data_IF_587830431010
#
_entry.id   IF_587830431010
#
_cell.length_a   1.000
_cell.length_b   1.000
_cell.length_c   1.000
_cell.angle_alpha   90.00
_cell.angle_beta   90.00
_cell.angle_gamma   90.00
#
_symmetry.space_group_name_H-M   'P 1'
#
loop_
_entity.id
_entity.type
_entity.pdbx_description
1 polymer ?
#
# COMPACT_ATOMS: atom_id res chain seq x y z
N UNK A 1 -20.81 14.19 -22.10
CA UNK A 1 -19.79 13.54 -21.09
C UNK A 1 -19.09 14.77 -21.29
N UNK A 2 -18.89 15.58 -20.02
CA UNK A 2 -17.59 16.69 -19.55
C UNK A 2 -16.52 16.13 -19.38
N UNK A 3 -15.35 16.29 -20.27
CA UNK A 3 -14.10 15.94 -19.75
C UNK A 3 -13.17 15.87 -18.65
N UNK A 4 -14.24 16.76 -17.86
CA UNK A 4 -13.03 17.03 -16.33
C UNK A 4 -13.99 15.76 -15.29
N UNK A 5 -15.05 15.49 -15.32
CA UNK A 5 -15.67 14.53 -14.82
C UNK A 5 -14.71 13.09 -15.11
N UNK A 6 -14.80 12.76 -16.33
CA UNK A 6 -13.75 11.51 -16.87
C UNK A 6 -12.56 11.81 -16.13
N UNK A 7 -11.56 12.76 -15.98
CA UNK A 7 -10.25 12.98 -15.13
C UNK A 7 -10.47 12.47 -13.90
N UNK A 8 -11.65 13.19 -13.40
CA UNK A 8 -12.14 13.12 -11.33
C UNK A 8 -11.91 11.78 -11.28
N UNK A 9 -12.58 10.47 -11.93
CA UNK A 9 -13.14 9.32 -11.92
C UNK A 9 -11.51 8.76 -12.21
N UNK A 10 -10.67 9.10 -12.97
CA UNK A 10 -9.31 8.24 -12.92
C UNK A 10 -8.61 8.48 -11.79
N UNK A 11 -8.23 9.99 -11.14
CA UNK A 11 -7.99 10.08 -10.36
C UNK A 11 -8.12 9.65 -8.93
N UNK A 12 -9.73 9.43 -8.97
CA UNK A 12 -9.97 8.41 -7.56
C UNK A 12 -9.80 7.02 -7.71
N UNK A 13 -9.78 6.44 -9.13
CA UNK A 13 -9.86 4.87 -9.05
C UNK A 13 -8.33 4.36 -9.08
N UNK A 14 -7.09 5.40 -9.32
CA UNK A 14 -5.74 5.42 -9.47
C UNK A 14 -5.56 5.63 -7.81
N UNK A 15 -5.90 6.51 -6.76
CA UNK A 15 -5.77 6.59 -5.44
C UNK A 15 -6.38 5.43 -4.86
N UNK A 16 -7.21 4.77 -5.34
CA UNK A 16 -8.21 3.50 -4.73
C UNK A 16 -7.25 2.15 -5.04
N UNK A 17 -6.05 2.52 -5.88
CA UNK A 17 -4.84 1.38 -6.35
C UNK A 17 -4.13 1.23 -4.83
N UNK A 18 -3.96 2.63 -4.78
CA UNK A 18 -2.93 3.32 -3.48
C UNK A 18 -3.21 2.30 -2.67
N UNK A 19 -4.56 2.73 -2.16
CA UNK A 19 -5.25 2.46 -1.11
C UNK A 19 -5.30 0.41 -0.47
N UNK A 20 -6.04 -0.11 -2.00
CA UNK A 20 -5.43 -1.87 -1.84
C UNK A 20 -4.36 -1.79 -1.22
N UNK A 21 -3.19 -1.53 -1.87
CA UNK A 21 -1.61 -1.66 -1.82
C UNK A 21 -1.43 -1.58 -0.35
N UNK A 22 -1.91 -0.24 0.83
CA UNK A 22 -2.15 -0.19 1.90
C UNK A 22 -2.26 -1.23 2.78
N UNK A 23 -3.62 -1.62 2.31
CA UNK A 23 -4.62 -2.79 3.04
C UNK A 23 -3.65 -3.93 2.48
N UNK A 24 -3.46 -4.68 1.65
CA UNK A 24 -2.08 -5.68 1.54
C UNK A 24 -1.15 -5.49 2.32
N UNK A 25 -0.34 -4.81 2.80
CA UNK A 25 0.54 -4.40 3.43
C UNK A 25 0.27 -4.93 4.93
N UNK A 26 -1.36 -3.65 5.41
CA UNK A 26 -1.73 -4.18 6.77
C UNK A 26 -1.92 -5.67 6.78
N UNK A 27 -2.68 -6.48 6.20
CA UNK A 27 -3.19 -7.66 6.33
C UNK A 27 -1.69 -8.47 6.41
N UNK A 28 -0.60 -8.03 5.34
CA UNK A 28 0.64 -9.05 5.46
C UNK A 28 0.97 -8.84 7.44
N UNK A 29 1.42 -7.54 7.50
CA UNK A 29 1.82 -7.18 9.01
C UNK A 29 0.75 -7.76 9.88
N UNK A 30 -0.21 -7.90 10.20
CA UNK A 30 -1.16 -8.78 10.78
C UNK A 30 -0.84 -10.03 11.16
N UNK A 31 -0.95 -10.38 9.79
CA UNK A 31 -0.51 -11.70 9.99
C UNK A 31 1.08 -12.54 9.98
N UNK A 32 1.81 -12.00 9.94
CA UNK A 32 3.44 -11.76 10.33
C UNK A 32 3.57 -11.21 11.89
N UNK A 33 2.64 -10.46 12.79
CA UNK A 33 2.72 -10.11 14.12
C UNK A 33 1.85 -11.48 14.68
N UNK A 34 0.66 -11.69 13.81
CA UNK A 34 -0.11 -13.52 14.67
C UNK A 34 0.86 -14.12 14.83
N UNK A 35 1.82 -14.35 13.32
CA UNK A 35 2.42 -15.77 13.62
C UNK A 35 3.34 -15.57 14.83
N UNK A 36 4.30 -14.36 14.98
CA UNK A 36 5.14 -14.41 15.91
C UNK A 36 4.68 -14.32 17.28
N UNK A 37 3.54 -14.27 17.73
CA UNK A 37 2.84 -13.92 18.86
C UNK A 37 2.76 -15.68 19.09
N UNK A 38 1.74 -16.32 18.30
CA UNK A 38 1.52 -17.68 18.36
C UNK A 38 2.91 -18.39 18.50
N UNK A 39 3.94 -18.00 17.93
CA UNK A 39 5.56 -18.65 17.65
C UNK A 39 5.99 -18.69 19.26
N UNK A 40 5.69 -17.44 20.19
CA UNK A 40 6.52 -16.96 21.27
C UNK A 40 5.20 -18.01 22.44
N UNK A 41 4.21 -17.82 22.05
CA UNK A 41 3.43 -18.52 23.14
C UNK A 41 3.53 -18.07 24.46
N UNK A 42 3.53 -18.66 25.58
CA UNK A 42 3.67 -17.77 27.37
C UNK A 42 4.72 -17.25 27.27
N UNK A 43 5.78 -17.39 26.31
CA UNK A 43 7.34 -17.19 27.09
C UNK A 43 7.42 -15.83 27.35
N UNK A 44 6.66 -14.95 26.42
CA UNK A 44 7.06 -13.92 26.30
C UNK A 44 5.90 -13.13 25.68
N UNK A 45 5.73 -11.72 26.77
CA UNK A 45 4.75 -10.68 26.70
C UNK A 45 5.28 -9.98 24.92
N UNK A 46 4.03 -10.02 24.19
CA UNK A 46 3.81 -9.09 23.02
C UNK A 46 2.83 -8.97 22.92
N UNK A 47 2.59 -7.58 22.73
CA UNK A 47 2.13 -6.93 22.49
C UNK A 47 1.34 -6.05 20.96
N UNK A 48 2.41 -5.76 20.62
CA UNK A 48 2.18 -5.85 19.44
C UNK A 48 1.13 -6.64 18.18
N UNK A 49 -0.15 -6.18 17.62
CA UNK A 49 -0.86 -6.01 16.58
C UNK A 49 -1.10 -5.72 15.58
N UNK A 50 -1.83 -6.37 14.73
CA UNK A 50 -2.45 -5.52 13.20
C UNK A 50 -2.93 -4.08 13.57
N UNK A 51 -3.90 -3.96 14.87
CA UNK A 51 -4.56 -2.70 14.92
C UNK A 51 -3.67 -1.55 15.29
N UNK A 52 -2.30 -2.00 15.73
CA UNK A 52 -1.13 -0.64 15.76
C UNK A 52 -0.73 0.07 14.49
N UNK A 53 -1.64 -0.38 13.14
CA UNK A 53 -0.74 0.11 12.41
C UNK A 53 -2.73 0.53 11.18
N UNK A 54 -3.77 0.21 12.00
CA UNK A 54 -4.91 0.46 10.93
C UNK A 54 -5.08 2.30 10.71
N UNK A 55 -4.53 3.01 10.76
CA UNK A 55 -4.56 4.58 10.25
C UNK A 55 -2.95 4.38 10.16
N UNK A 56 -1.99 3.74 9.69
CA UNK A 56 -0.23 4.16 9.63
C UNK A 56 -0.45 4.51 8.25
N UNK A 57 0.26 5.50 7.88
CA UNK A 57 0.70 5.92 5.94
C UNK A 57 1.25 5.14 5.67
N UNK A 58 1.33 5.05 4.35
CA UNK A 58 2.04 4.01 3.49
C UNK A 58 4.11 4.06 4.01
N UNK A 59 4.53 4.95 4.23
CA UNK A 59 5.69 4.77 4.56
C UNK A 59 5.98 4.31 5.43
N UNK A 60 4.92 4.00 7.45
CA UNK A 60 5.11 3.66 8.29
C UNK A 60 4.99 1.96 7.75
N UNK A 61 3.80 1.48 7.27
CA UNK A 61 3.16 0.23 6.81
C UNK A 61 4.73 -0.07 5.52
N UNK A 62 5.36 0.25 4.93
CA UNK A 62 6.57 0.14 4.11
C UNK A 62 7.85 -0.20 5.01
N UNK A 63 7.96 0.55 6.39
CA UNK A 63 9.05 0.50 7.50
C UNK A 63 8.51 -0.82 8.28
N UNK A 64 7.27 -0.96 8.49
CA UNK A 64 7.53 -2.28 9.23
C UNK A 64 7.90 -3.44 8.43
N UNK A 65 6.77 -3.20 7.43
CA UNK A 65 7.28 -4.27 6.52
C UNK A 65 8.84 -4.91 6.01
N UNK A 66 9.18 -3.97 5.52
CA UNK A 66 11.09 -4.29 5.58
C UNK A 66 11.56 -5.03 7.17
N UNK A 67 11.02 -4.69 8.07
CA UNK A 67 11.49 -5.12 9.57
C UNK A 67 11.00 -7.11 9.04
N UNK A 68 9.84 -7.39 8.92
CA UNK A 68 9.12 -8.73 9.00
C UNK A 68 9.46 -9.19 7.19
N UNK A 69 9.96 -8.74 6.24
CA UNK A 69 10.13 -9.95 4.96
C UNK A 69 11.82 -9.18 4.75
N UNK A 70 12.34 -10.30 4.17
CA UNK A 70 13.40 -9.91 3.17
C UNK A 70 13.50 -9.47 2.18
N UNK A 71 12.60 -9.89 0.98
CA UNK A 71 12.22 -9.51 -0.31
C UNK A 71 12.52 -8.39 -0.03
N UNK A 72 13.90 -7.79 -0.46
CA UNK A 72 14.79 -6.50 -0.96
C UNK A 72 14.28 -6.08 -2.10
N UNK A 73 13.74 -6.47 -3.34
CA UNK A 73 13.57 -6.10 -4.43
C UNK A 73 11.89 -6.00 -4.63
N UNK A 74 10.89 -6.13 -3.48
CA UNK A 74 9.45 -5.91 -3.19
C UNK A 74 9.60 -4.52 -2.30
N UNK A 75 10.37 -4.52 -1.83
CA UNK A 75 10.65 -2.94 -0.60
C UNK A 75 10.91 -1.96 -1.44
N UNK A 76 12.33 -2.12 -2.70
CA UNK A 76 12.88 -1.08 -2.99
C UNK A 76 11.55 -0.34 -4.08
N UNK A 77 10.24 -1.16 -4.76
CA UNK A 77 9.57 -1.49 -5.65
C UNK A 77 8.34 -0.80 -4.62
N UNK A 78 8.03 -0.72 -3.48
CA UNK A 78 6.93 -0.05 -2.81
C UNK A 78 7.47 1.09 -2.47
N UNK A 79 8.92 1.55 -1.87
CA UNK A 79 9.48 2.85 -1.95
C UNK A 79 9.28 3.45 -3.47
N UNK A 80 9.89 3.21 -4.55
CA UNK A 80 9.32 3.73 -5.29
C UNK A 80 8.13 4.19 -5.76
N UNK A 81 7.18 3.19 -5.52
CA UNK A 81 5.58 3.48 -5.70
C UNK A 81 5.13 4.88 -4.70
N UNK A 82 5.95 4.66 -3.73
CA UNK A 82 5.22 5.56 -2.44
C UNK A 82 5.37 7.19 -3.34
N UNK A 83 6.55 7.13 -3.65
CA UNK A 83 6.81 8.38 -4.42
C UNK A 83 5.85 9.40 -5.84
N UNK A 84 5.43 7.91 -6.46
CA UNK A 84 4.12 8.21 -7.14
C UNK A 84 2.76 8.51 -6.85
N UNK A 85 2.53 7.77 -5.68
CA UNK A 85 1.10 7.86 -4.61
C UNK A 85 1.27 9.09 -3.96
N UNK A 86 2.33 9.68 -3.26
CA UNK A 86 2.43 11.04 -2.60
C UNK A 86 2.44 12.31 -3.90
N UNK A 87 3.02 12.06 -5.09
CA UNK A 87 2.95 13.07 -6.22
C UNK A 87 1.10 13.32 -6.69
N UNK A 88 0.46 11.92 -6.32
CA UNK A 88 -0.88 12.01 -7.10
C UNK A 88 -1.90 12.54 -5.80
N UNK A 89 -1.00 12.25 -4.75
CA UNK A 89 -2.00 13.07 -3.20
C UNK A 89 -1.71 14.51 -3.76
N UNK A 90 -1.06 15.22 -3.79
CA UNK A 90 -0.16 16.56 -3.53
C UNK A 90 -0.85 17.12 -5.03
N UNK A 91 -0.44 16.40 -6.17
CA UNK A 91 -0.46 17.26 -7.28
C UNK A 91 -2.28 16.66 -8.03
N UNK A 92 -2.35 15.68 -7.79
CA UNK A 92 -4.10 15.16 -8.53
C UNK A 92 -4.99 16.01 -7.65
N UNK A 93 -4.87 16.13 -6.31
CA UNK A 93 -6.14 17.20 -5.26
C UNK A 93 -6.17 18.47 -6.11
N UNK A 94 -4.55 18.83 -6.25
CA UNK A 94 -4.58 20.37 -6.34
C UNK A 94 -5.35 20.52 -8.17
N UNK A 95 -5.39 19.52 -9.02
CA UNK A 95 -6.02 19.61 -9.47
C UNK A 95 -7.29 19.46 -10.05
N UNK A 96 -7.42 19.09 -9.16
CA UNK A 96 -9.32 18.59 -8.57
C UNK A 96 -9.85 20.03 -8.11
N UNK A 97 -8.76 20.58 -7.62
CA UNK A 97 -9.48 21.28 -6.50
C UNK A 97 -9.50 23.01 -7.27
N UNK A 98 -8.66 23.06 -8.37
CA UNK A 98 -8.37 23.84 -9.50
C UNK A 98 -8.60 24.25 -10.85
N UNK A 99 -10.15 23.57 -11.09
CA UNK A 99 -10.06 23.64 -12.37
C UNK A 99 -10.40 24.29 -13.70
N UNK A 100 -10.38 25.63 -12.99
CA UNK A 100 -9.75 26.88 -13.96
C UNK A 100 -8.42 27.24 -14.61
N UNK A 101 -7.33 26.11 -14.36
CA UNK A 101 -5.99 26.08 -14.28
C UNK A 101 -5.10 27.56 -13.87
N UNK A 102 -5.33 28.07 -13.37
CA UNK A 102 -5.15 29.51 -13.24
C UNK A 102 -3.33 29.36 -11.93
N UNK A 103 -3.39 27.50 -11.08
CA UNK A 103 -2.65 27.20 -9.95
C UNK A 103 -2.00 26.20 -10.39
N UNK A 104 -2.36 25.53 -11.57
CA UNK A 104 -1.01 24.22 -11.42
C UNK A 104 -0.48 24.06 -13.23
N UNK A 105 1.00 23.68 -12.79
CA UNK A 105 1.70 23.53 -13.31
C UNK A 105 1.83 22.72 -14.64
N UNK A 106 0.66 21.72 -14.61
CA UNK A 106 1.07 20.45 -15.20
C UNK A 106 -0.24 20.64 -16.10
N UNK A 107 -0.41 19.91 -16.98
CA UNK A 107 -2.16 19.69 -18.44
C UNK A 107 -2.43 17.98 -17.36
N UNK A 108 -3.56 18.35 -17.94
CA UNK A 108 -4.54 16.84 -17.17
C UNK A 108 -3.52 16.09 -18.61
N UNK A 109 -2.70 16.07 -19.97
CA UNK A 109 -2.08 15.14 -21.11
C UNK A 109 -1.10 14.79 -19.81
N UNK A 110 -0.35 15.77 -19.16
CA UNK A 110 0.75 15.22 -18.44
C UNK A 110 0.67 14.42 -17.22
N UNK A 111 -0.33 14.11 -16.80
CA UNK A 111 -0.94 13.47 -15.39
C UNK A 111 -1.71 11.81 -15.96
N UNK A 112 -2.35 11.67 -16.81
CA UNK A 112 -2.84 10.80 -17.50
C UNK A 112 -2.07 9.34 -17.96
N UNK A 113 -0.83 10.03 -18.11
CA UNK A 113 -0.49 8.43 -17.98
C UNK A 113 0.46 8.14 -17.04
N UNK A 114 0.12 9.04 -15.67
CA UNK A 114 1.00 8.91 -14.52
C UNK A 114 -0.41 7.65 -13.63
N UNK A 115 -1.33 8.63 -13.92
CA UNK A 115 -2.60 7.52 -13.26
C UNK A 115 -2.59 6.09 -13.99
N UNK A 116 -2.69 5.81 -15.51
CA UNK A 116 -2.72 4.61 -15.35
C UNK A 116 -1.56 3.61 -14.70
N UNK A 117 -0.06 4.05 -15.53
CA UNK A 117 0.99 3.58 -14.51
C UNK A 117 0.68 3.65 -12.78
N UNK A 118 0.46 4.25 -12.23
CA UNK A 118 0.41 3.91 -10.54
C UNK A 118 -0.73 2.83 -10.47
N UNK A 119 -2.08 2.80 -11.31
CA UNK A 119 -2.82 1.79 -11.06
C UNK A 119 -2.07 0.15 -11.78
N UNK A 120 -1.56 0.24 -12.94
CA UNK A 120 -0.83 -1.15 -13.32
C UNK A 120 0.29 -1.60 -11.99
N UNK A 121 0.71 -0.52 -11.40
CA UNK A 121 2.04 -0.41 -10.28
C UNK A 121 1.53 -1.26 -9.15
N UNK A 122 -0.08 -0.69 -8.58
CA UNK A 122 -0.57 -1.19 -7.83
C UNK A 122 -1.20 -2.34 -7.73
N UNK A 123 -1.65 -2.65 -9.00
CA UNK A 123 -2.46 -3.98 -9.07
C UNK A 123 -1.04 -5.06 -8.80
N UNK A 124 -0.03 -5.04 -9.18
CA UNK A 124 1.19 -6.14 -9.78
C UNK A 124 1.97 -6.33 -7.71
N UNK A 125 1.83 -4.63 -7.31
CA UNK A 125 2.42 -4.48 -5.74
C UNK A 125 1.19 -5.47 -4.85
N UNK A 126 -0.18 -4.84 -5.58
CA UNK A 126 -1.19 -5.78 -4.66
C UNK A 126 -0.58 -7.61 -4.57
N UNK A 127 -0.57 -7.78 -5.44
CA UNK A 127 -0.36 -9.53 -5.88
C UNK A 127 1.14 -10.10 -5.50
N UNK A 128 1.93 -8.80 -5.53
CA UNK A 128 3.58 -9.10 -4.89
C UNK A 128 3.56 -9.69 -3.59
N UNK A 129 3.07 -8.29 -3.11
CA UNK A 129 2.34 -8.47 -1.46
C UNK A 129 1.91 -9.43 -0.58
N UNK A 130 0.84 -9.95 -1.78
CA UNK A 130 -0.25 -11.33 -1.06
C UNK A 130 0.80 -12.42 -1.33
N UNK A 131 1.14 -12.78 -2.61
CA UNK A 131 2.43 -13.72 -3.03
C UNK A 131 3.42 -13.78 -1.64
N UNK A 132 4.24 -12.95 -1.14
CA UNK A 132 5.19 -12.81 -0.43
C UNK A 132 4.78 -13.07 0.65
N UNK A 133 3.16 -13.23 1.30
CA UNK A 133 2.79 -13.54 2.41
C UNK A 133 2.27 -15.68 2.71
N UNK A 134 2.12 -15.59 1.20
CA UNK A 134 2.09 -17.34 1.12
C UNK A 134 3.52 -18.23 2.38
N UNK A 135 4.80 -17.15 2.09
CA UNK A 135 5.67 -17.91 2.48
C UNK A 135 5.77 -18.35 3.67
N UNK A 136 4.73 -17.91 4.81
CA UNK A 136 4.54 -17.88 6.15
C UNK A 136 2.81 -18.10 6.64
N UNK A 137 2.03 -17.80 5.45
CA UNK A 137 0.53 -18.35 6.08
C UNK A 137 0.82 -19.42 6.25
N UNK A 138 1.10 -20.54 5.75
CA UNK A 138 0.82 -21.96 6.05
C UNK A 138 1.10 -22.56 7.50
N UNK A 139 1.95 -21.80 7.74
CA UNK A 139 2.63 -21.71 9.44
C UNK A 139 1.82 -20.89 10.41
N UNK A 140 1.40 -20.27 10.08
CA UNK A 140 0.18 -19.11 10.63
C UNK A 140 -0.92 -20.04 11.42
N UNK A 141 -1.52 -21.05 10.19
CA UNK A 141 -2.48 -21.72 10.20
C UNK A 141 -2.62 -23.06 10.12
N UNK A 142 -1.73 -23.72 10.36
CA UNK A 142 -1.67 -24.92 10.25
C UNK A 142 -0.55 -25.36 11.20
N UNK A 143 0.30 -24.78 11.52
CA UNK A 143 1.35 -25.56 12.31
C UNK A 143 0.90 -25.50 14.20
N UNK A 144 1.41 -26.35 15.12
CA UNK A 144 1.02 -26.55 16.35
C UNK A 144 2.08 -25.53 16.74
N UNK A 145 1.67 -24.50 17.42
CA UNK A 145 2.39 -23.64 18.10
C UNK A 145 2.20 -24.06 19.71
N UNK A 146 3.45 -23.55 20.40
CA UNK A 146 3.55 -23.86 21.48
C UNK A 146 2.66 -22.78 22.91
N UNK A 147 2.31 -23.71 23.76
CA UNK A 147 1.17 -23.30 24.71
C UNK A 147 1.16 -22.13 25.47
#
# INVERSE_FOLDING_TARGET
>A
MNDGDDFYLQVAFALSGCQLVEQELKLYIAHALELVKKCLGSRMVFKMSGDDYEDASLEKLIGVFRKLSDNTALIADLEKFKKERNFLSHKGIAHCLDPMGELGEMSVQEIMPRLTGVQSEAERLRLAIHEEAFKFLAHLYFEKFPK
#
